data_IF_217065410528
#
_entry.id   IF_217065410528
#
_cell.length_a   1.000
_cell.length_b   1.000
_cell.length_c   1.000
_cell.angle_alpha   90.00
_cell.angle_beta   90.00
_cell.angle_gamma   90.00
#
_symmetry.space_group_name_H-M   'P 1'
#
loop_
_entity.id
_entity.type
_entity.pdbx_description
1 polymer ?
#
# COMPACT_ATOMS: atom_id res chain seq x y z
N UNK A 1 -5.28 13.55 -10.59
CA UNK A 1 -4.66 12.86 -10.59
C UNK A 1 -3.75 13.32 -9.60
N UNK A 2 -3.11 12.28 -8.61
CA UNK A 2 -2.86 12.59 -7.52
C UNK A 2 -0.81 12.85 -7.43
N UNK A 3 -0.51 14.19 -7.51
CA UNK A 3 0.87 14.44 -7.19
C UNK A 3 1.75 13.45 -6.25
N UNK A 4 1.29 12.70 -5.15
CA UNK A 4 2.05 12.27 -4.25
C UNK A 4 2.38 10.64 -3.96
N UNK A 5 1.81 9.66 -5.35
CA UNK A 5 1.77 8.86 -5.87
C UNK A 5 1.40 8.77 -7.43
N UNK A 6 1.93 7.66 -7.62
CA UNK A 6 1.67 6.76 -8.97
C UNK A 6 1.23 5.47 -8.88
N UNK A 7 -0.59 5.65 -10.08
CA UNK A 7 -0.62 4.35 -10.48
C UNK A 7 0.21 3.54 -11.39
N UNK A 8 0.80 2.01 -11.49
CA UNK A 8 1.04 2.01 -12.72
C UNK A 8 0.12 0.59 -12.85
N UNK A 9 -0.67 1.10 -13.56
CA UNK A 9 -1.44 -0.34 -14.03
C UNK A 9 -0.99 -1.29 -14.80
N UNK A 10 -0.64 -3.07 -14.21
CA UNK A 10 -0.83 -4.00 -15.21
C UNK A 10 -1.38 -4.95 -15.54
N UNK A 11 -1.51 -5.25 -16.06
CA UNK A 11 -3.40 -6.67 -16.69
C UNK A 11 -3.72 -7.29 -15.33
N UNK A 12 -3.10 -7.85 -14.16
CA UNK A 12 -3.23 -9.06 -13.28
C UNK A 12 -3.41 -7.80 -11.83
N UNK A 13 -2.53 -6.58 -11.44
CA UNK A 13 -2.27 -6.27 -10.42
C UNK A 13 -2.37 -4.88 -10.83
N UNK A 14 -1.72 -3.75 -9.82
CA UNK A 14 -1.89 -2.39 -9.95
C UNK A 14 -0.58 -2.31 -9.23
N UNK A 15 0.29 -1.21 -8.96
CA UNK A 15 1.67 -1.09 -8.51
C UNK A 15 1.13 0.68 -8.26
N UNK A 16 1.21 0.84 -7.28
CA UNK A 16 1.03 2.28 -6.35
C UNK A 16 2.13 2.81 -5.79
N UNK A 17 3.37 3.62 -6.33
CA UNK A 17 4.15 3.71 -6.32
C UNK A 17 4.20 5.40 -4.96
N UNK A 18 4.46 5.45 -4.48
CA UNK A 18 4.45 6.91 -3.49
C UNK A 18 5.74 7.39 -3.57
N UNK A 19 5.34 9.00 -4.14
CA UNK A 19 6.73 9.79 -4.42
C UNK A 19 7.09 10.58 -3.43
N UNK A 20 7.01 10.73 -2.46
CA UNK A 20 6.83 11.61 -1.54
C UNK A 20 7.86 10.49 0.13
N UNK A 21 8.86 11.69 0.37
CA UNK A 21 9.25 10.81 1.45
C UNK A 21 8.74 10.76 3.19
N UNK A 22 7.23 11.78 3.15
CA UNK A 22 7.27 11.45 4.34
C UNK A 22 5.33 11.59 4.11
N UNK A 23 4.87 10.07 4.62
CA UNK A 23 3.11 10.34 4.54
C UNK A 23 3.10 11.02 5.77
N UNK A 24 3.30 12.32 6.23
CA UNK A 24 2.89 12.25 7.32
C UNK A 24 1.49 13.99 7.78
N UNK A 25 1.27 14.73 6.54
CA UNK A 25 0.70 15.96 6.44
C UNK A 25 -0.67 15.42 6.33
N UNK A 26 -1.18 15.38 7.23
CA UNK A 26 -3.11 14.87 7.53
C UNK A 26 -3.81 15.46 6.05
N UNK A 27 -3.61 16.87 5.65
CA UNK A 27 -4.27 16.95 4.46
C UNK A 27 -4.07 15.91 3.39
N UNK A 28 -2.99 16.43 3.12
CA UNK A 28 -2.47 15.54 1.78
C UNK A 28 -2.43 13.78 2.01
N UNK A 29 -2.81 12.92 3.48
CA UNK A 29 -3.35 11.94 3.64
C UNK A 29 -5.07 11.76 3.30
N UNK A 30 -5.63 12.07 3.45
CA UNK A 30 -7.05 12.54 3.35
C UNK A 30 -7.20 12.20 1.96
N UNK A 31 -6.30 13.03 1.00
CA UNK A 31 -6.56 13.17 -0.44
C UNK A 31 -6.03 11.56 -0.94
N UNK A 32 -4.78 11.28 -0.44
CA UNK A 32 -4.58 9.73 -0.81
C UNK A 32 -5.61 8.66 -0.21
N UNK A 33 -6.16 8.75 0.76
CA UNK A 33 -7.30 7.68 1.44
C UNK A 33 -7.69 7.59 0.45
N UNK A 34 -8.62 8.83 0.26
CA UNK A 34 -9.87 9.48 -1.11
C UNK A 34 -9.43 8.65 -2.22
N UNK A 35 -8.27 8.60 -2.50
CA UNK A 35 -7.76 8.25 -3.85
C UNK A 35 -7.67 6.61 -4.44
N UNK A 36 -7.23 5.75 -3.20
CA UNK A 36 -6.87 4.95 -3.05
C UNK A 36 -7.84 3.94 -2.68
N UNK A 37 -9.30 4.71 -1.78
CA UNK A 37 -10.15 3.85 -1.76
C UNK A 37 -10.87 3.91 -2.74
N UNK A 38 -11.07 4.98 -3.72
CA UNK A 38 -11.52 4.78 -4.80
C UNK A 38 -11.58 3.80 -6.02
N UNK A 39 -9.59 3.47 -5.83
CA UNK A 39 -9.15 2.46 -7.28
C UNK A 39 -9.80 1.10 -6.69
N UNK A 40 -10.46 0.56 -5.55
CA UNK A 40 -10.73 -0.32 -4.82
C UNK A 40 -12.41 -0.33 -5.08
N UNK A 41 -13.13 0.30 -4.62
CA UNK A 41 -14.11 0.86 -4.82
C UNK A 41 -15.08 0.96 -5.87
N UNK A 42 -14.21 1.51 -6.82
CA UNK A 42 -14.96 2.40 -8.00
C UNK A 42 -14.26 1.43 -9.45
N UNK A 43 -12.95 1.32 -8.97
CA UNK A 43 -12.48 1.08 -10.11
C UNK A 43 -11.66 -0.81 -10.33
N UNK A 44 -12.50 -1.44 -8.90
CA UNK A 44 -12.67 -2.66 -8.62
C UNK A 44 -11.18 -3.57 -8.97
N UNK A 45 -10.30 -2.94 -8.26
CA UNK A 45 -8.67 -3.07 -7.98
C UNK A 45 -8.83 -4.23 -7.15
N UNK A 46 -7.88 -4.74 -7.52
CA UNK A 46 -8.21 -6.05 -6.17
C UNK A 46 -6.83 -6.63 -6.40
N UNK A 47 -5.81 -6.76 -6.88
CA UNK A 47 -4.26 -6.37 -6.86
C UNK A 47 -3.43 -5.42 -6.55
N UNK A 48 -3.27 -5.16 -5.27
CA UNK A 48 -2.40 -3.91 -5.01
C UNK A 48 -1.11 -4.17 -4.53
N UNK A 49 -0.14 -3.51 -4.85
CA UNK A 49 1.41 -3.48 -4.36
C UNK A 49 1.45 -1.70 -3.96
N UNK A 50 1.58 -1.44 -2.50
CA UNK A 50 2.43 -0.55 -2.55
C UNK A 50 3.70 -0.28 -2.12
N UNK A 51 4.33 0.90 -3.01
CA UNK A 51 5.75 0.71 -3.19
C UNK A 51 6.27 2.12 -2.37
N UNK A 52 6.55 1.32 -1.02
CA UNK A 52 7.52 2.16 -0.20
C UNK A 52 8.87 2.71 -0.39
N UNK A 53 9.66 2.26 -1.41
CA UNK A 53 10.83 2.51 -1.50
C UNK A 53 11.22 4.05 -1.38
N UNK A 54 11.00 5.04 -1.61
CA UNK A 54 11.06 6.71 -1.11
C UNK A 54 10.23 6.81 -0.39
N UNK A 55 9.41 5.75 0.72
CA UNK A 55 9.19 6.75 1.55
C UNK A 55 9.73 6.32 3.19
N UNK A 56 10.32 7.32 3.79
CA UNK A 56 10.70 7.06 5.09
C UNK A 56 10.21 7.32 6.19
N UNK A 57 9.24 8.17 6.30
CA UNK A 57 8.47 8.33 7.47
C UNK A 57 6.90 8.25 7.17
N UNK A 58 6.02 7.40 8.12
CA UNK A 58 4.34 7.12 8.18
C UNK A 58 4.02 7.84 9.35
N UNK A 59 2.77 8.11 9.21
CA UNK A 59 1.93 8.74 10.88
C UNK A 59 1.04 7.85 10.94
N UNK A 60 0.57 7.66 11.96
CA UNK A 60 -0.69 6.67 12.44
C UNK A 60 -1.65 6.79 11.41
N UNK A 61 -1.80 8.07 10.86
CA UNK A 61 -3.01 8.42 9.70
C UNK A 61 -2.77 7.67 8.59
N UNK A 62 -1.73 7.34 8.45
CA UNK A 62 -1.18 6.98 7.11
C UNK A 62 -1.41 5.08 7.55
N UNK A 63 -0.52 4.87 8.54
CA UNK A 63 -0.56 3.53 8.91
C UNK A 63 -2.36 3.08 9.06
N UNK A 64 -3.18 3.81 9.24
CA UNK A 64 -4.74 3.31 9.25
C UNK A 64 -5.44 3.10 7.85
N UNK A 65 -4.92 4.38 7.04
CA UNK A 65 -5.01 4.39 5.83
C UNK A 65 -4.65 3.05 5.04
N UNK A 66 -3.75 2.43 5.30
CA UNK A 66 -3.31 1.10 4.93
C UNK A 66 -3.89 0.33 5.42
N UNK A 67 -3.95 0.15 6.80
CA UNK A 67 -5.34 -1.11 7.54
C UNK A 67 -6.44 -1.07 7.19
N UNK A 68 -6.89 0.10 6.96
CA UNK A 68 -8.32 0.34 6.04
C UNK A 68 -8.57 -0.80 4.84
N UNK A 69 -7.41 -0.19 3.78
CA UNK A 69 -7.22 -0.82 2.00
C UNK A 69 -7.26 -2.39 2.57
N UNK A 70 -6.06 -2.87 3.53
CA UNK A 70 -5.99 -4.43 3.70
C UNK A 70 -7.66 -4.60 3.29
N UNK A 71 -8.07 -4.06 5.29
CA UNK A 71 -9.08 -4.53 5.19
C UNK A 71 -10.47 -4.51 3.93
N UNK A 72 -10.63 -3.44 3.29
CA UNK A 72 -11.24 -3.54 1.79
C UNK A 72 -11.02 -4.76 0.89
N UNK A 73 -9.65 -5.01 0.76
CA UNK A 73 -9.63 -5.80 -0.17
C UNK A 73 -9.61 -7.54 0.66
N UNK A 74 -9.64 -7.46 1.47
CA UNK A 74 -9.70 -8.91 2.39
C UNK A 74 -10.82 -8.98 2.60
N UNK A 75 -12.08 -8.25 2.45
CA UNK A 75 -13.67 -8.24 1.86
C UNK A 75 -13.79 -8.83 0.42
N UNK A 76 -13.01 -8.65 -0.69
CA UNK A 76 -13.12 -9.11 -1.93
C UNK A 76 -12.55 -10.18 -2.45
N UNK A 77 -13.14 -11.08 -3.11
CA UNK A 77 -12.84 -12.15 -3.61
C UNK A 77 -11.39 -12.48 -4.82
N UNK A 78 -10.17 -12.73 -4.35
CA UNK A 78 -9.17 -13.24 -5.03
C UNK A 78 -8.55 -11.78 -5.37
N UNK A 79 -8.22 -11.06 -4.07
CA UNK A 79 -7.72 -9.47 -3.92
C UNK A 79 -6.75 -9.83 -2.86
N UNK A 80 -6.10 -9.04 -2.46
CA UNK A 80 -4.56 -8.95 -2.07
C UNK A 80 -4.34 -7.80 -1.58
N UNK A 81 -3.27 -7.50 -0.95
CA UNK A 81 -3.02 -5.86 -0.82
C UNK A 81 -1.52 -6.42 -0.30
N UNK A 82 -0.01 -6.21 -0.83
CA UNK A 82 1.26 -6.14 -0.94
C UNK A 82 1.61 -5.02 -0.71
N UNK A 83 2.91 -4.88 0.34
CA UNK A 83 3.81 -3.88 1.09
C UNK A 83 4.96 -3.91 0.39
N UNK A 84 5.71 -3.88 -0.31
CA UNK A 84 7.27 -3.76 -1.06
C UNK A 84 8.10 -2.14 -0.60
N UNK A 85 9.49 -2.48 -0.77
CA UNK A 85 10.13 -1.53 -0.65
C UNK A 85 10.30 -1.06 0.74
N UNK A 86 9.92 -1.34 1.61
CA UNK A 86 9.75 -0.93 3.21
C UNK A 86 11.25 -0.72 3.30
N UNK A 87 12.00 0.37 3.53
CA UNK A 87 13.16 0.77 4.48
C UNK A 87 13.22 -0.11 5.84
N UNK A 88 14.36 0.06 6.50
CA UNK A 88 14.90 -0.28 7.98
C UNK A 88 13.82 0.28 8.95
N UNK A 89 13.79 1.25 9.18
CA UNK A 89 13.30 2.12 9.90
C UNK A 89 11.29 2.18 9.79
N UNK A 90 10.72 2.16 8.66
CA UNK A 90 9.43 1.43 8.39
C UNK A 90 9.21 0.29 9.08
N UNK A 91 10.47 -0.45 8.61
CA UNK A 91 9.72 -2.21 9.22
C UNK A 91 10.05 -2.37 10.48
N UNK A 92 10.70 -2.05 11.37
CA UNK A 92 11.41 -1.42 12.46
C UNK A 92 9.78 -0.90 13.37
N UNK A 93 9.74 -0.19 12.95
CA UNK A 93 7.50 0.68 13.14
C UNK A 93 6.84 -0.75 12.80
N UNK A 94 6.82 -1.45 11.61
CA UNK A 94 5.77 -2.36 11.56
C UNK A 94 5.98 -3.74 11.95
N UNK A 95 7.03 -3.89 12.94
CA UNK A 95 7.56 -5.37 14.14
C UNK A 95 6.68 -4.77 14.96
N UNK A 96 7.76 -3.95 15.94
CA UNK A 96 7.03 -3.19 17.27
C UNK A 96 5.92 -3.09 17.07
N UNK A 97 5.02 -2.28 16.41
CA UNK A 97 3.35 -2.46 16.19
C UNK A 97 2.90 -4.10 15.67
N UNK A 98 3.61 -4.85 15.70
CA UNK A 98 3.21 -6.14 14.83
C UNK A 98 2.12 -6.07 13.44
N UNK A 99 2.36 -5.05 13.17
CA UNK A 99 1.70 -5.17 11.59
C UNK A 99 2.02 -5.95 10.81
N UNK A 100 3.16 -6.46 10.47
CA UNK A 100 3.99 -7.28 10.26
C UNK A 100 3.46 -8.70 10.08
N UNK A 101 2.72 -9.14 11.03
CA UNK A 101 1.94 -9.91 10.99
C UNK A 101 0.32 -9.57 10.42
N UNK A 102 0.31 -8.49 10.10
CA UNK A 102 -1.60 -8.68 9.49
C UNK A 102 -0.95 -7.89 7.56
N UNK A 103 -0.55 -7.22 7.58
CA UNK A 103 0.27 -7.00 6.30
C UNK A 103 1.22 -7.86 5.73
N UNK A 104 0.83 -8.24 4.52
CA UNK A 104 1.89 -9.08 3.54
C UNK A 104 3.23 -7.96 2.89
N UNK A 105 4.39 -7.98 3.40
CA UNK A 105 5.27 -7.18 3.07
C UNK A 105 6.59 -8.28 2.28
N UNK A 106 7.09 -7.52 1.49
CA UNK A 106 8.19 -8.22 0.47
C UNK A 106 9.07 -7.84 0.53
N UNK A 107 10.38 -7.71 -0.20
CA UNK A 107 11.38 -6.72 0.14
C UNK A 107 11.10 -5.66 -1.26
N UNK A 108 11.00 -6.23 -2.39
CA UNK A 108 10.80 -5.44 -3.81
C UNK A 108 9.57 -5.67 -4.59
N UNK A 109 9.11 -4.73 -5.40
CA UNK A 109 8.22 -5.33 -6.23
C UNK A 109 8.44 -6.22 -6.87
N UNK A 110 9.37 -6.94 -7.16
CA UNK A 110 9.47 -7.71 -8.16
C UNK A 110 9.10 -9.49 -7.15
N UNK A 111 9.22 -9.25 -6.01
CA UNK A 111 9.00 -10.47 -5.02
C UNK A 111 7.43 -10.11 -4.18
N UNK A 112 6.94 -8.43 -4.23
CA UNK A 112 5.71 -8.33 -4.27
C UNK A 112 4.74 -9.24 -5.11
N UNK A 113 5.15 -8.82 -6.80
CA UNK A 113 3.87 -9.23 -7.62
C UNK A 113 3.39 -10.85 -7.85
N UNK A 114 4.92 -11.71 -7.36
CA UNK A 114 5.03 -12.75 -7.09
C UNK A 114 3.67 -13.53 -6.21
N UNK A 115 3.53 -12.79 -5.12
CA UNK A 115 2.49 -13.07 -4.55
C UNK A 115 1.15 -13.10 -4.45
N UNK A 116 0.54 -12.74 -6.10
CA UNK A 116 -0.65 -12.28 -6.61
C UNK A 116 -0.63 -14.31 -7.79
N UNK A 117 0.46 -14.70 -8.08
CA UNK A 117 0.48 -15.82 -8.88
C UNK A 117 -0.10 -17.18 -8.02
N UNK A 118 -0.19 -16.68 -6.31
CA UNK A 118 -0.76 -17.92 -5.71
C UNK A 118 -2.10 -17.76 -5.07
N UNK A 119 -2.89 -16.73 -5.80
CA UNK A 119 -3.92 -16.15 -5.77
C UNK A 119 -5.22 -17.18 -6.83
#
# INVERSE_FOLDING_TARGET
>A
MNPHFTVHPFDKYSVIEFRTPSLMDPIVLEEIGKELYRLVDEEDRRKLVLDFEKVQYLSSQAIGIILTLNKKLGQLKGSKLVLCGVGPKLMELLKITRLDRILTVKPSQHEGVKVFDQI
#
